data_IF_654701753303
#
_entry.id   IF_654701753303
#
_cell.length_a   1.000
_cell.length_b   1.000
_cell.length_c   1.000
_cell.angle_alpha   90.00
_cell.angle_beta   90.00
_cell.angle_gamma   90.00
#
_symmetry.space_group_name_H-M   'P 1'
#
loop_
_entity.id
_entity.type
_entity.pdbx_description
1 polymer ?
#
# COMPACT_ATOMS: atom_id res chain seq x y z
N UNK A 1 11.14 12.76 2.58
CA UNK A 1 9.26 13.26 2.62
C UNK A 1 9.31 14.28 2.22
N UNK A 2 9.88 15.66 2.24
CA UNK A 2 9.55 16.62 1.74
C UNK A 2 9.87 16.65 0.12
N UNK A 3 10.59 16.22 -0.42
CA UNK A 3 11.45 15.73 -1.73
C UNK A 3 10.09 15.10 -2.53
N UNK A 4 9.08 13.83 -1.99
CA UNK A 4 8.18 13.62 -2.26
C UNK A 4 7.24 15.00 -2.92
N UNK A 5 6.69 15.96 -1.51
CA UNK A 5 5.91 17.13 -1.90
C UNK A 5 6.43 17.51 -2.87
N UNK A 6 7.80 18.03 -3.10
CA UNK A 6 8.28 18.98 -4.40
C UNK A 6 8.14 18.33 -5.36
N UNK A 7 8.15 16.83 -5.70
CA UNK A 7 8.12 16.25 -6.70
C UNK A 7 6.49 16.06 -7.01
N UNK A 8 5.57 16.37 -6.87
CA UNK A 8 3.91 16.33 -7.14
C UNK A 8 3.47 15.48 -6.44
N UNK A 9 3.70 14.23 -5.65
CA UNK A 9 3.03 13.36 -4.47
C UNK A 9 2.13 14.31 -4.03
N UNK A 10 0.40 14.08 -4.26
CA UNK A 10 -0.20 14.61 -3.31
C UNK A 10 -0.92 13.83 -2.47
N UNK A 11 -0.96 12.25 -2.30
CA UNK A 11 -1.33 11.69 -1.27
C UNK A 11 -0.05 10.67 -1.24
N UNK A 12 -0.10 10.02 0.48
CA UNK A 12 0.32 9.26 0.88
C UNK A 12 0.15 8.01 1.53
N UNK A 13 0.07 6.78 1.33
CA UNK A 13 -0.29 5.94 2.16
C UNK A 13 0.92 4.64 3.23
N UNK A 14 0.60 5.16 3.90
CA UNK A 14 1.66 3.85 4.86
C UNK A 14 1.35 2.85 5.53
N UNK A 15 1.78 1.97 5.15
CA UNK A 15 1.57 0.58 5.74
C UNK A 15 2.25 -0.19 7.18
N UNK A 16 3.07 0.58 7.21
CA UNK A 16 4.12 0.70 8.41
C UNK A 16 3.21 0.33 9.58
N UNK A 17 3.22 -0.87 10.34
CA UNK A 17 3.12 -0.65 12.14
C UNK A 17 4.21 0.26 12.33
N UNK A 18 4.23 1.45 12.98
CA UNK A 18 4.95 2.24 13.76
C UNK A 18 5.04 1.53 14.87
N UNK A 19 6.41 1.08 15.41
CA UNK A 19 6.82 0.80 17.16
C UNK A 19 6.97 1.95 18.11
N UNK A 20 6.57 3.21 17.27
CA UNK A 20 6.46 4.92 17.86
C UNK A 20 5.56 5.16 17.59
N UNK A 21 4.75 5.60 18.06
CA UNK A 21 3.47 7.02 17.51
C UNK A 21 4.30 7.77 17.27
N UNK A 22 4.76 8.66 17.73
CA UNK A 22 5.93 9.68 17.48
C UNK A 22 6.47 9.69 16.18
N UNK A 23 6.83 8.56 15.75
CA UNK A 23 7.35 8.61 14.19
C UNK A 23 6.26 9.18 12.80
N UNK A 24 5.17 8.59 13.29
CA UNK A 24 3.81 8.63 12.31
C UNK A 24 3.64 10.06 12.57
N UNK A 25 3.27 10.09 13.62
CA UNK A 25 2.82 11.82 13.78
C UNK A 25 3.67 12.87 13.13
N UNK A 26 4.67 12.50 13.56
CA UNK A 26 5.98 13.59 12.49
C UNK A 26 5.93 13.45 11.04
N UNK A 27 5.80 12.01 10.71
CA UNK A 27 5.79 11.95 9.10
C UNK A 27 3.75 12.17 8.33
N UNK A 28 3.15 12.29 9.56
CA UNK A 28 1.72 12.72 8.98
C UNK A 28 1.76 14.28 9.13
N UNK A 29 2.52 15.10 10.30
CA UNK A 29 2.34 16.56 10.01
C UNK A 29 3.09 16.80 8.78
N UNK A 30 4.41 16.74 8.49
CA UNK A 30 5.12 16.89 7.20
C UNK A 30 4.67 16.83 5.74
N UNK A 31 3.49 15.69 5.78
CA UNK A 31 2.60 15.32 4.58
C UNK A 31 1.21 17.24 4.97
N UNK A 32 0.84 16.62 5.78
CA UNK A 32 -0.09 17.85 5.93
C UNK A 32 0.02 19.35 5.61
N UNK A 33 1.62 19.97 6.69
CA UNK A 33 2.13 21.03 6.55
C UNK A 33 2.41 21.76 4.56
N UNK A 34 2.15 20.48 3.71
CA UNK A 34 2.81 20.19 2.35
C UNK A 34 1.63 20.17 1.49
N UNK A 35 0.42 20.42 2.30
CA UNK A 35 -1.22 19.87 1.74
C UNK A 35 -0.82 18.78 0.70
N UNK A 36 -0.18 17.50 1.12
CA UNK A 36 -0.29 16.29 1.02
C UNK A 36 -0.99 15.46 1.29
N UNK A 37 -2.55 14.21 0.79
CA UNK A 37 -3.41 13.90 2.13
C UNK A 37 -2.45 12.86 2.71
N UNK A 38 -2.23 12.58 3.76
CA UNK A 38 -1.78 11.25 4.15
C UNK A 38 -2.84 10.44 4.95
N UNK A 39 -2.47 8.89 4.50
CA UNK A 39 -2.87 7.99 5.24
C UNK A 39 -2.42 7.01 5.91
N UNK A 40 -2.70 6.58 7.20
CA UNK A 40 -2.08 5.47 7.84
C UNK A 40 -3.06 4.09 7.96
N UNK A 41 -2.62 3.07 7.22
CA UNK A 41 -2.89 1.85 7.26
C UNK A 41 -1.95 0.71 7.96
N UNK A 42 -2.36 0.60 9.69
CA UNK A 42 -1.11 -0.36 9.85
C UNK A 42 -1.18 -1.08 9.73
N UNK A 43 -0.70 -2.52 9.05
CA UNK A 43 -0.39 -4.07 8.33
C UNK A 43 0.29 -4.20 9.28
N UNK A 44 -0.09 -5.18 10.13
CA UNK A 44 0.64 -6.70 10.74
C UNK A 44 1.53 -7.20 9.70
N UNK A 45 2.87 -7.00 9.81
CA UNK A 45 3.59 -7.61 8.96
C UNK A 45 3.07 -9.32 8.73
N UNK A 46 3.00 -10.01 10.48
CA UNK A 46 3.23 -11.63 10.74
C UNK A 46 1.48 -11.65 10.18
N UNK A 47 0.37 -11.04 10.71
CA UNK A 47 -0.79 -11.33 10.05
C UNK A 47 -1.57 -9.91 9.38
N UNK A 48 -1.24 -9.88 7.94
CA UNK A 48 -2.03 -8.98 7.30
C UNK A 48 -3.90 -9.28 7.17
N UNK A 49 -4.37 -8.08 7.53
CA UNK A 49 -5.78 -8.28 7.69
C UNK A 49 -6.65 -7.98 6.04
N UNK A 50 -7.91 -8.98 5.51
CA UNK A 50 -8.72 -8.13 4.41
C UNK A 50 -8.87 -6.82 4.80
N UNK A 51 -9.70 -6.48 5.77
CA UNK A 51 -10.22 -5.12 6.14
C UNK A 51 -9.10 -3.95 5.86
N UNK A 52 -7.70 -3.76 5.72
CA UNK A 52 -6.96 -3.27 5.25
C UNK A 52 -6.71 -3.14 4.12
N UNK A 53 -6.46 -4.51 3.39
CA UNK A 53 -6.41 -4.74 1.92
C UNK A 53 -8.18 -3.40 0.93
N UNK A 54 -8.92 -3.65 1.62
CA UNK A 54 -10.18 -2.64 0.79
C UNK A 54 -9.66 -1.49 1.59
N UNK A 55 -9.29 -0.92 2.98
CA UNK A 55 -9.27 0.09 2.95
C UNK A 55 -8.57 1.01 2.25
N UNK A 56 -7.18 0.25 1.77
CA UNK A 56 -6.10 0.55 0.72
C UNK A 56 -6.56 0.73 -0.46
N UNK A 57 -7.53 0.12 -1.21
CA UNK A 57 -8.05 0.34 -2.19
C UNK A 57 -8.94 1.31 -2.54
N UNK A 58 -9.47 1.53 -1.26
CA UNK A 58 -10.76 2.71 -1.26
C UNK A 58 -10.02 3.96 -1.32
N UNK A 59 -8.61 4.02 -0.33
CA UNK A 59 -8.12 5.49 -0.52
C UNK A 59 -7.22 5.68 -2.18
N UNK A 60 -6.88 4.10 -2.40
CA UNK A 60 -6.24 4.22 -4.15
C UNK A 60 -6.92 4.79 -5.41
N UNK A 61 -8.73 4.67 -4.89
CA UNK A 61 -9.30 4.87 -5.78
C UNK A 61 -9.70 6.48 -5.68
N UNK A 62 -10.05 6.63 -4.52
CA UNK A 62 -10.27 7.87 -4.46
C UNK A 62 -9.57 8.97 -4.92
N UNK A 63 -7.99 8.57 -4.71
CA UNK A 63 -6.78 9.41 -5.49
C UNK A 63 -6.22 8.65 -6.58
N UNK A 64 -7.16 8.22 -7.11
CA UNK A 64 -6.63 7.71 -8.57
C UNK A 64 -6.20 8.87 -9.73
N UNK A 65 -6.73 10.33 -9.39
CA UNK A 65 -6.79 11.55 -10.55
C UNK A 65 -5.21 12.31 -10.18
N UNK A 66 -4.12 11.70 -9.08
CA UNK A 66 -3.53 12.15 -8.45
C UNK A 66 -1.97 11.22 -8.01
N UNK A 67 -0.82 11.69 -8.30
CA UNK A 67 0.46 10.78 -7.78
C UNK A 67 0.19 10.24 -6.67
N UNK A 68 -0.01 9.34 -6.24
CA UNK A 68 0.10 8.59 -4.74
C UNK A 68 1.48 7.83 -4.25
N UNK A 69 1.64 8.38 -3.28
CA UNK A 69 2.94 7.26 -2.69
C UNK A 69 2.82 6.67 -1.53
N UNK A 70 3.00 4.54 -1.88
CA UNK A 70 2.14 3.86 -1.37
C UNK A 70 3.93 3.28 -0.57
N UNK A 71 4.10 3.44 1.06
CA UNK A 71 5.18 2.64 1.44
C UNK A 71 4.91 2.03 2.93
N UNK A 72 5.85 1.18 3.22
CA UNK A 72 6.25 0.94 4.21
C UNK A 72 7.72 0.72 5.13
N UNK A 73 8.17 0.26 6.04
CA UNK A 73 9.15 0.32 6.76
C UNK A 73 10.31 -0.50 5.69
N UNK A 74 9.78 -1.29 4.43
CA UNK A 74 10.86 -2.29 3.92
C UNK A 74 10.35 -2.94 2.32
N UNK A 75 9.26 -1.83 2.12
CA UNK A 75 8.40 -2.01 0.87
C UNK A 75 7.91 -3.13 0.80
N UNK A 76 8.14 -4.30 1.59
CA UNK A 76 7.19 -5.95 1.05
C UNK A 76 5.72 -5.55 1.46
N UNK A 77 5.29 -4.79 2.25
CA UNK A 77 3.51 -5.13 2.25
C UNK A 77 3.02 -3.80 1.04
N UNK A 78 3.79 -2.80 0.92
CA UNK A 78 3.49 -1.85 0.06
C UNK A 78 3.25 -2.51 -1.23
N UNK A 79 4.41 -3.58 -1.70
CA UNK A 79 4.80 -4.23 -2.87
C UNK A 79 3.10 -5.30 -3.26
N UNK A 80 3.30 -6.24 -2.27
CA UNK A 80 1.54 -7.40 -2.08
C UNK A 80 0.73 -6.74 -2.38
N UNK A 81 0.58 -4.85 -1.74
CA UNK A 81 -0.97 -4.40 -1.90
C UNK A 81 -1.00 -3.56 -3.13
N UNK A 82 -0.08 -3.76 -3.70
CA UNK A 82 0.10 -2.83 -4.79
C UNK A 82 0.00 -3.35 -6.15
N UNK A 83 0.98 -4.98 -5.79
CA UNK A 83 0.15 -6.25 -6.91
C UNK A 83 -0.81 -6.52 -6.72
N UNK A 84 -1.89 -6.55 -5.91
CA UNK A 84 -3.00 -6.98 -5.68
C UNK A 84 -3.86 -5.97 -6.15
N UNK A 85 -3.69 -4.02 -5.93
CA UNK A 85 -4.00 -3.09 -6.73
C UNK A 85 -3.82 -3.16 -8.53
N UNK A 86 -2.94 -3.88 -8.94
CA UNK A 86 -2.30 -3.91 -10.50
C UNK A 86 -3.38 -4.63 -10.90
N UNK A 87 -3.74 -6.34 -10.12
CA UNK A 87 -4.32 -7.68 -11.03
C UNK A 87 -6.05 -6.76 -10.87
N UNK A 88 -6.34 -6.31 -10.04
CA UNK A 88 -7.42 -5.89 -9.68
C UNK A 88 -8.24 -4.22 -10.36
N UNK A 89 -7.39 -3.89 -10.95
CA UNK A 89 -7.58 -1.59 -10.98
C UNK A 89 -6.88 -1.34 -12.18
N UNK A 90 -6.00 -2.67 -12.32
CA UNK A 90 -4.85 -1.72 -13.83
C UNK A 90 -5.13 -2.85 -14.92
N UNK A 91 -5.55 -4.21 -14.23
CA UNK A 91 -5.18 -5.11 -15.65
C UNK A 91 -4.21 -5.74 -15.71
N UNK A 92 -3.08 -6.02 -15.01
CA UNK A 92 -1.89 -6.23 -14.15
C UNK A 92 -2.86 -7.95 -14.67
N UNK A 93 -1.56 -8.92 -15.41
CA UNK A 93 -1.81 -10.37 -15.17
C UNK A 93 -1.23 -10.75 -13.60
N UNK A 94 -1.31 -12.24 -13.29
CA UNK A 94 -1.09 -12.74 -11.96
C UNK A 94 0.78 -12.41 -12.04
N UNK A 95 1.14 -12.88 -13.51
CA UNK A 95 2.64 -13.15 -13.27
C UNK A 95 3.46 -11.49 -13.41
N UNK A 96 3.08 -10.54 -13.90
CA UNK A 96 2.90 -9.25 -13.90
C UNK A 96 3.09 -8.90 -12.21
N UNK A 97 2.03 -8.89 -11.29
CA UNK A 97 1.98 -8.84 -10.45
C UNK A 97 2.87 -9.74 -9.40
N UNK A 98 3.12 -10.76 -9.67
CA UNK A 98 4.34 -11.31 -8.76
C UNK A 98 5.77 -11.01 -8.98
N UNK A 99 6.04 -10.83 -10.78
CA UNK A 99 7.42 -10.45 -11.01
C UNK A 99 7.41 -9.29 -10.18
N UNK A 100 6.77 -8.03 -10.10
CA UNK A 100 6.92 -7.01 -9.45
C UNK A 100 7.41 -7.10 -7.80
N UNK A 101 6.33 -8.34 -7.55
CA UNK A 101 6.61 -8.46 -5.58
C UNK A 101 8.17 -9.00 -5.35
N UNK A 102 8.81 -10.03 -6.60
CA UNK A 102 9.74 -10.92 -6.11
C UNK A 102 11.10 -9.72 -7.00
N UNK A 103 10.99 -8.52 -7.20
CA UNK A 103 12.05 -8.10 -7.30
C UNK A 103 12.14 -6.76 -5.85
N UNK A 104 11.56 -6.93 -5.02
CA UNK A 104 11.57 -6.41 -3.55
C UNK A 104 11.92 -7.91 -2.97
N UNK A 105 11.01 -8.73 -2.97
CA UNK A 105 11.44 -9.80 -1.96
C UNK A 105 10.75 -10.78 -2.18
N UNK A 106 11.71 -12.10 -1.64
CA UNK A 106 10.77 -13.69 -1.53
C UNK A 106 9.41 -13.49 -0.93
N UNK A 107 8.40 -13.43 -0.99
CA UNK A 107 7.14 -13.76 -0.45
C UNK A 107 7.41 -14.13 0.93
N UNK A 108 6.76 -14.74 1.96
CA UNK A 108 6.56 -15.94 3.29
C UNK A 108 5.65 -16.17 3.39
N UNK A 109 5.40 -17.21 3.69
CA UNK A 109 4.29 -18.13 4.32
C UNK A 109 2.80 -17.10 4.27
N UNK A 110 2.87 -15.75 5.53
CA UNK A 110 2.32 -15.58 6.02
C UNK A 110 1.02 -14.72 4.64
N UNK A 111 2.28 -14.05 4.00
CA UNK A 111 1.69 -13.22 2.81
C UNK A 111 1.51 -13.67 1.46
N UNK A 112 2.41 -15.05 1.33
CA UNK A 112 1.82 -15.82 0.26
C UNK A 112 0.03 -15.97 0.45
N UNK A 113 0.12 -17.03 1.70
CA UNK A 113 -1.58 -17.15 2.37
C UNK A 113 -2.58 -15.81 2.10
N UNK A 114 -2.16 -14.61 2.28
CA UNK A 114 -2.57 -13.34 2.36
C UNK A 114 -2.89 -13.20 1.09
N UNK A 115 -2.21 -12.96 -0.28
CA UNK A 115 -2.34 -12.90 -1.45
C UNK A 115 -3.53 -13.70 -1.88
N UNK A 116 -2.94 -15.18 -2.13
CA UNK A 116 -3.73 -15.99 -2.59
C UNK A 116 -5.51 -16.01 -1.67
N UNK A 117 -5.58 -15.70 -0.38
CA UNK A 117 -6.59 -15.40 -0.03
C UNK A 117 -7.71 -14.57 -0.74
N UNK A 118 -6.89 -13.46 -0.64
CA UNK A 118 -7.35 -11.76 -1.53
C UNK A 118 -7.50 -12.19 -2.80
N UNK A 119 -6.83 -13.13 -3.80
CA UNK A 119 -7.22 -13.42 -4.96
C UNK A 119 -8.56 -14.30 -5.30
N UNK A 120 -9.02 -14.95 -4.06
CA UNK A 120 -10.04 -15.99 -4.52
C UNK A 120 -11.54 -15.11 -3.70
N UNK A 121 -11.02 -14.35 -2.87
CA UNK A 121 -12.34 -13.37 -2.35
C UNK A 121 -12.31 -12.22 -2.68
N UNK A 122 -11.95 -11.45 -3.57
CA UNK A 122 -11.89 -10.21 -4.19
C UNK A 122 -12.51 -10.86 -5.36
N UNK A 123 -13.47 -10.34 -5.75
CA UNK A 123 -14.36 -10.28 -6.93
C UNK A 123 -13.94 -8.94 -7.56
N UNK A 124 -14.02 -8.63 -8.74
CA UNK A 124 -13.86 -7.31 -9.53
C UNK A 124 -15.31 -7.16 -9.28
N UNK A 125 -15.91 -6.26 -8.79
CA UNK A 125 -17.54 -5.71 -9.37
C UNK A 125 -17.43 -4.66 -10.21
N UNK A 126 -17.89 -5.16 -11.64
CA UNK A 126 -17.78 -4.99 -13.16
C UNK A 126 -18.98 -3.51 -12.64
#
# INVERSE_FOLDING_TARGET
>A
MLELCRNGVKAVINLGLSDADYTVKEEERIFLDNDVAYIHIPVDFMNPEKKQLKLFFEYMKKHSHETTFVHCAANKRASCFLALWGEFYLGWSRGQAEEYVKEIWAINSAWSKFVKQMRSEFVISS
#
